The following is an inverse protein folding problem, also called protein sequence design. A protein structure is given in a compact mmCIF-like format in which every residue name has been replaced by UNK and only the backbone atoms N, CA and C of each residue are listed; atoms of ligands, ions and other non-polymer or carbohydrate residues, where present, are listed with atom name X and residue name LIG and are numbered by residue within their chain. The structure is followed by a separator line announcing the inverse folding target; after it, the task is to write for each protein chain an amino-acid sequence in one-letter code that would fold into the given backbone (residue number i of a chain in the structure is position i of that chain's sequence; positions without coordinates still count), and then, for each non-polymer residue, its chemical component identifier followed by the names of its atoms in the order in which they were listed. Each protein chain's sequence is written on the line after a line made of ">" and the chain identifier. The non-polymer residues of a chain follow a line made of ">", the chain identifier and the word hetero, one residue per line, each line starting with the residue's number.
data_IF_786226546082
#
_entry.id   IF_786226546082
#
_cell.length_a   1.000
_cell.length_b   1.000
_cell.length_c   1.000
_cell.angle_alpha   90.00
_cell.angle_beta   90.00
_cell.angle_gamma   90.00
#
_symmetry.space_group_name_H-M   'P 1'
#
loop_
_entity.id
_entity.type
_entity.pdbx_description
1 polymer ?
#
# COMPACT_ATOMS: atom_id res chain seq x y z
N UNK A 1 -25.87 -16.48 -8.68
CA UNK A 1 -25.22 -16.69 -9.64
C UNK A 1 -24.61 -15.36 -10.28
N UNK A 2 -22.95 -15.51 -10.35
CA UNK A 2 -22.26 -14.65 -10.51
C UNK A 2 -21.63 -15.11 -12.09
N UNK A 3 -21.75 -13.90 -12.97
CA UNK A 3 -21.78 -14.16 -14.65
C UNK A 3 -20.24 -14.53 -14.59
N UNK A 4 -19.43 -15.54 -15.18
CA UNK A 4 -18.05 -15.61 -15.57
C UNK A 4 -17.38 -14.63 -16.36
N UNK A 5 -18.14 -13.25 -16.72
CA UNK A 5 -17.19 -12.33 -17.67
C UNK A 5 -17.39 -10.77 -17.44
N UNK A 6 -17.33 -10.73 -16.38
CA UNK A 6 -17.03 -9.04 -15.11
C UNK A 6 -15.38 -9.07 -15.26
N UNK A 7 -15.11 -8.13 -16.33
CA UNK A 7 -13.57 -7.94 -15.97
C UNK A 7 -13.52 -7.43 -14.55
N UNK A 8 -12.46 -8.22 -14.43
CA UNK A 8 -11.68 -7.41 -12.35
C UNK A 8 -10.92 -5.76 -13.03
N UNK A 9 -11.73 -4.99 -12.30
CA UNK A 9 -11.52 -4.03 -11.87
C UNK A 9 -11.00 -3.56 -10.58
N UNK A 10 -9.71 -2.95 -10.83
CA UNK A 10 -8.79 -3.03 -9.76
C UNK A 10 -8.94 -1.68 -9.26
N UNK A 11 -9.06 -1.24 -8.14
CA UNK A 11 -9.37 0.16 -7.73
C UNK A 11 -7.77 0.63 -6.99
N UNK A 12 -7.80 1.76 -6.88
CA UNK A 12 -6.43 2.89 -6.15
C UNK A 12 -6.25 1.63 -4.27
N UNK A 13 -7.40 1.68 -4.40
CA UNK A 13 -7.52 1.16 -3.08
C UNK A 13 -7.03 -0.24 -2.75
N UNK A 14 -7.27 -1.19 -3.81
CA UNK A 14 -6.79 -2.36 -4.05
C UNK A 14 -5.21 -2.54 -3.96
N UNK A 15 -4.33 -1.35 -4.94
CA UNK A 15 -3.30 -1.32 -5.43
C UNK A 15 -2.32 -0.69 -3.89
N UNK A 16 -3.07 0.55 -3.56
CA UNK A 16 -2.43 0.60 -1.99
C UNK A 16 -2.15 -0.57 -0.94
N UNK A 17 -3.53 -1.30 -1.29
CA UNK A 17 -3.37 -2.69 0.00
C UNK A 17 -2.45 -3.79 -0.36
N UNK A 18 -2.22 -3.71 -1.78
CA UNK A 18 -1.22 -4.38 -2.07
C UNK A 18 0.12 -3.68 -1.79
N UNK A 19 0.33 -2.47 -1.82
CA UNK A 19 1.73 -2.13 -1.66
C UNK A 19 1.88 -2.21 -0.07
N UNK A 20 1.08 -2.12 0.58
CA UNK A 20 0.97 -2.16 2.17
C UNK A 20 1.59 -3.49 2.51
N UNK A 21 0.57 -4.62 1.99
CA UNK A 21 0.99 -6.21 2.05
C UNK A 21 2.45 -6.50 1.77
N UNK A 22 2.71 -5.99 0.76
CA UNK A 22 4.22 -6.23 0.06
C UNK A 22 5.33 -5.74 1.27
N UNK A 23 5.50 -4.57 1.77
CA UNK A 23 6.15 -3.70 2.59
C UNK A 23 6.26 -4.77 3.97
N UNK A 24 5.15 -4.76 4.32
CA UNK A 24 5.28 -5.45 5.83
C UNK A 24 5.67 -7.24 5.46
N UNK A 25 5.48 -7.33 4.07
CA UNK A 25 6.02 -9.05 3.88
C UNK A 25 7.49 -8.83 3.98
N UNK A 26 8.07 -8.38 3.16
CA UNK A 26 9.81 -7.32 3.28
C UNK A 26 10.42 -7.47 4.60
N UNK A 27 9.88 -6.37 5.31
CA UNK A 27 9.80 -6.26 6.87
C UNK A 27 10.07 -7.12 7.75
N UNK A 28 8.76 -7.71 7.61
CA UNK A 28 8.77 -9.33 8.51
C UNK A 28 9.95 -10.28 8.10
N UNK A 29 10.32 -10.55 7.04
CA UNK A 29 11.32 -11.65 6.42
C UNK A 29 12.90 -10.87 7.00
N UNK A 30 12.85 -9.40 6.78
CA UNK A 30 14.25 -8.98 6.69
C UNK A 30 14.53 -8.67 8.34
N UNK A 31 13.51 -8.24 8.77
CA UNK A 31 13.95 -7.99 10.70
C UNK A 31 13.78 -9.58 11.29
N UNK A 32 13.34 -10.47 10.96
CA UNK A 32 12.56 -11.57 11.40
C UNK A 32 11.96 -11.67 12.71
N UNK A 33 10.57 -10.60 12.59
CA UNK A 33 9.80 -10.13 13.14
C UNK A 33 9.03 -9.94 12.74
N UNK A 34 7.76 -10.71 13.39
CA UNK A 34 6.21 -10.28 12.82
C UNK A 34 5.81 -8.56 12.87
N UNK A 35 5.46 -8.13 11.72
CA UNK A 35 5.59 -6.46 11.88
C UNK A 35 3.65 -6.43 11.90
N UNK A 36 3.26 -5.43 12.81
CA UNK A 36 1.90 -5.40 12.64
C UNK A 36 1.80 -3.99 12.41
N UNK A 37 0.89 -3.62 11.64
CA UNK A 37 0.61 -2.14 10.69
C UNK A 37 -0.83 -2.12 10.97
N UNK A 38 -1.13 -0.71 10.80
CA UNK A 38 -2.54 -0.71 10.88
C UNK A 38 -2.39 0.17 8.89
N UNK A 39 -3.48 -0.43 8.44
CA UNK A 39 -3.89 -0.07 6.95
C UNK A 39 -4.57 0.92 6.68
N UNK A 40 -3.97 2.06 7.62
CA UNK A 40 -4.63 3.25 6.46
C UNK A 40 -4.37 4.07 5.87
N UNK A 41 -5.68 4.03 4.27
CA UNK A 41 -5.46 4.50 3.37
C UNK A 41 -6.23 5.89 3.85
N UNK A 42 -5.79 7.32 3.73
CA UNK A 42 -6.31 8.59 4.19
C UNK A 42 -5.74 9.68 2.42
N UNK A 43 -6.85 10.02 2.18
CA UNK A 43 -6.30 11.19 0.79
C UNK A 43 -6.22 12.40 1.95
N UNK A 44 -4.71 13.05 2.23
CA UNK A 44 -4.52 14.28 3.33
C UNK A 44 -4.17 15.67 2.26
N UNK A 45 -4.85 16.68 2.64
CA UNK A 45 -4.54 17.53 1.75
C UNK A 45 -3.03 18.33 2.30
N UNK A 46 -2.46 18.03 3.47
CA UNK A 46 -1.22 18.35 3.93
C UNK A 46 -0.64 17.27 5.31
N UNK A 47 0.65 16.97 4.68
CA UNK A 47 1.33 16.42 5.22
C UNK A 47 2.22 17.04 6.61
N UNK A 48 1.18 17.01 7.78
CA UNK A 48 2.20 17.47 8.72
C UNK A 48 2.56 16.05 9.79
N UNK A 49 3.12 15.24 8.86
CA UNK A 49 3.81 13.88 9.85
C UNK A 49 5.07 14.20 10.54
N UNK A 50 5.48 14.01 11.44
CA UNK A 50 6.75 14.40 12.23
C UNK A 50 7.58 12.96 12.96
N UNK A 51 7.28 11.82 11.88
CA UNK A 51 7.96 11.14 11.92
C UNK A 51 9.90 10.86 12.75
N UNK A 52 9.92 10.12 13.14
CA UNK A 52 11.99 9.86 13.43
C UNK A 52 12.34 9.92 12.51
N UNK A 53 11.64 8.88 11.92
CA UNK A 53 12.63 8.08 9.91
C UNK A 53 11.43 8.14 9.24
N UNK A 54 11.59 8.98 8.05
CA UNK A 54 10.78 8.91 6.78
C UNK A 54 11.49 7.99 5.38
N UNK A 55 10.70 7.65 4.85
CA UNK A 55 11.51 7.08 3.53
C UNK A 55 10.23 6.98 2.55
N UNK A 56 10.44 7.53 1.52
CA UNK A 56 9.65 7.88 0.56
C UNK A 56 9.71 7.06 -0.89
N UNK A 57 9.03 6.62 -1.60
CA UNK A 57 9.46 6.49 -3.18
C UNK A 57 8.37 7.05 -3.66
N UNK A 58 9.40 7.03 -5.16
CA UNK A 58 8.65 7.30 -6.11
C UNK A 58 7.97 6.26 -7.21
N UNK A 59 7.24 6.20 -8.02
CA UNK A 59 7.13 5.18 -8.76
C UNK A 59 5.80 6.04 -10.32
N UNK A 60 6.36 5.15 -11.15
CA UNK A 60 6.02 6.00 -12.41
C UNK A 60 5.20 4.39 -13.24
N UNK A 61 4.38 4.38 -14.24
CA UNK A 61 3.83 3.47 -14.90
C UNK A 61 2.15 3.87 -15.16
N UNK A 62 0.98 2.76 -15.25
CA UNK A 62 -0.31 3.09 -15.46
C UNK A 62 -0.67 3.66 -14.35
N UNK A 63 -0.12 4.19 -13.44
CA UNK A 63 -0.56 4.85 -12.15
C UNK A 63 1.02 5.12 -11.73
N UNK A 64 0.81 6.81 -11.03
CA UNK A 64 2.25 7.19 -10.76
C UNK A 64 1.87 7.95 -9.51
N UNK A 65 3.18 7.81 -8.18
CA UNK A 65 2.56 8.84 -6.94
C UNK A 65 3.99 8.51 -6.21
#
# INVERSE_FOLDING_TARGET
>A
MKNPEEPVVFGTEDLLTSLCNSVTRVLTVATQSQIRYSGMIQRITRTCLKPDIGCFVLFDGGFSG
#
